data_IF_255930536103
#
_entry.id   IF_255930536103
#
_cell.length_a   1.000
_cell.length_b   1.000
_cell.length_c   1.000
_cell.angle_alpha   90.00
_cell.angle_beta   90.00
_cell.angle_gamma   90.00
#
_symmetry.space_group_name_H-M   'P 1'
#
loop_
_entity.id
_entity.type
_entity.pdbx_description
1 polymer ?
#
# COMPACT_ATOMS: atom_id res chain seq x y z
N UNK A 1 28.11 -36.32 -18.59
CA UNK A 1 27.73 -35.20 -19.06
C UNK A 1 27.42 -34.27 -18.33
N UNK A 2 28.09 -33.43 -17.78
CA UNK A 2 27.28 -31.77 -17.24
C UNK A 2 27.59 -30.94 -16.90
N UNK A 3 26.64 -30.34 -17.82
CA UNK A 3 26.21 -28.85 -17.99
C UNK A 3 24.82 -28.02 -18.53
N UNK A 4 24.45 -28.09 -17.57
CA UNK A 4 22.78 -27.55 -16.94
C UNK A 4 22.97 -26.36 -16.01
N UNK A 5 23.89 -26.73 -14.86
CA UNK A 5 23.60 -25.84 -13.43
C UNK A 5 24.45 -24.14 -13.81
N UNK A 6 25.53 -24.06 -14.49
CA UNK A 6 26.17 -22.93 -14.71
C UNK A 6 25.21 -21.88 -15.49
N UNK A 7 24.42 -22.42 -16.37
CA UNK A 7 24.13 -21.41 -17.41
C UNK A 7 22.90 -20.70 -16.75
N UNK A 8 21.75 -21.70 -15.73
CA UNK A 8 20.75 -21.13 -15.13
C UNK A 8 21.45 -20.41 -13.91
N UNK A 9 22.66 -20.40 -13.31
CA UNK A 9 23.28 -19.49 -12.08
C UNK A 9 23.24 -18.18 -12.85
N UNK A 10 24.23 -17.93 -13.66
CA UNK A 10 24.45 -16.59 -14.46
C UNK A 10 22.80 -15.49 -14.92
N UNK A 11 22.34 -16.58 -15.34
CA UNK A 11 20.79 -15.88 -15.92
C UNK A 11 19.84 -15.43 -14.28
N UNK A 12 20.38 -16.34 -13.12
CA UNK A 12 19.25 -15.71 -12.29
C UNK A 12 20.03 -14.47 -11.35
N UNK A 13 21.37 -14.59 -11.98
CA UNK A 13 22.23 -13.52 -11.21
C UNK A 13 21.94 -12.36 -11.70
N UNK A 14 21.90 -12.14 -13.26
CA UNK A 14 21.52 -10.88 -13.95
C UNK A 14 20.20 -10.41 -13.76
N UNK A 15 19.15 -11.18 -13.33
CA UNK A 15 18.17 -11.10 -13.03
C UNK A 15 17.77 -10.69 -11.54
N UNK A 16 18.13 -10.78 -11.14
CA UNK A 16 18.60 -10.24 -9.60
C UNK A 16 19.34 -9.27 -9.64
N UNK A 17 20.27 -8.90 -10.17
CA UNK A 17 21.28 -7.27 -10.58
C UNK A 17 20.50 -6.27 -10.97
N UNK A 18 19.61 -6.49 -12.14
CA UNK A 18 18.65 -5.78 -13.07
C UNK A 18 17.51 -5.10 -12.19
N UNK A 19 17.08 -6.28 -11.06
CA UNK A 19 15.65 -5.75 -10.60
C UNK A 19 16.44 -4.97 -9.11
N UNK A 20 17.35 -5.27 -8.44
CA UNK A 20 18.20 -4.89 -7.48
C UNK A 20 18.67 -3.16 -7.54
N UNK A 21 19.03 -3.20 -9.23
CA UNK A 21 19.35 -1.41 -9.81
C UNK A 21 18.50 -1.08 -9.86
N UNK A 22 17.27 -1.48 -10.85
CA UNK A 22 15.52 -0.58 -11.02
C UNK A 22 15.36 -0.77 -9.80
N UNK A 23 14.82 -1.37 -8.64
CA UNK A 23 14.44 -1.03 -7.38
C UNK A 23 15.16 0.03 -6.62
N UNK A 24 16.52 0.54 -7.14
CA UNK A 24 16.96 1.15 -6.02
C UNK A 24 16.92 2.72 -7.32
N UNK A 25 16.81 2.26 -8.42
CA UNK A 25 16.66 3.82 -8.90
C UNK A 25 15.23 3.97 -8.97
N UNK A 26 14.39 3.53 -8.95
CA UNK A 26 12.71 3.43 -8.87
C UNK A 26 12.68 4.39 -7.54
N UNK A 27 12.90 4.00 -6.16
CA UNK A 27 13.21 4.07 -5.13
C UNK A 27 13.57 5.54 -4.89
N UNK A 28 15.21 6.23 -5.70
CA UNK A 28 15.61 7.22 -5.42
C UNK A 28 14.75 8.20 -6.68
N UNK A 29 13.81 8.09 -7.24
CA UNK A 29 13.59 8.46 -8.50
C UNK A 29 12.28 8.97 -7.73
N UNK A 30 11.54 8.13 -6.83
CA UNK A 30 10.39 7.98 -6.34
C UNK A 30 10.23 9.46 -4.97
N UNK A 31 11.18 9.04 -4.37
CA UNK A 31 11.48 10.05 -3.07
C UNK A 31 12.05 11.58 -4.00
N UNK A 32 12.83 11.75 -4.97
CA UNK A 32 13.06 13.18 -5.46
C UNK A 32 12.13 13.16 -6.16
N UNK A 33 11.25 12.65 -6.84
CA UNK A 33 10.11 13.25 -7.90
C UNK A 33 8.78 13.91 -7.11
N UNK A 34 9.05 12.77 -5.19
CA UNK A 34 8.34 13.35 -3.98
C UNK A 34 8.20 14.54 -3.62
N UNK A 35 9.84 15.16 -3.88
CA UNK A 35 10.53 16.20 -2.69
C UNK A 35 9.83 17.73 -3.17
N UNK A 36 9.74 18.63 -2.31
CA UNK A 36 9.38 19.92 -2.80
C UNK A 36 10.04 20.84 -3.84
N UNK A 37 11.42 20.32 -4.28
CA UNK A 37 12.54 21.08 -4.98
C UNK A 37 12.13 20.55 -5.80
N UNK A 38 11.34 19.34 -6.42
CA UNK A 38 10.99 18.54 -7.86
C UNK A 38 10.25 19.38 -8.09
N UNK A 39 8.86 19.52 -7.35
CA UNK A 39 7.85 20.31 -8.19
C UNK A 39 8.07 21.96 -8.40
N UNK A 40 9.63 22.26 -7.66
CA UNK A 40 9.92 23.68 -7.92
C UNK A 40 10.52 23.73 -9.31
N UNK A 41 11.28 22.46 -9.50
CA UNK A 41 12.27 21.79 -10.83
C UNK A 41 10.95 21.72 -12.19
N UNK A 42 9.90 20.98 -11.66
CA UNK A 42 8.72 20.88 -12.32
C UNK A 42 8.13 22.34 -13.11
N UNK A 43 7.92 23.00 -12.00
CA UNK A 43 7.46 24.45 -12.32
C UNK A 43 8.27 25.42 -13.59
N UNK A 44 9.77 25.41 -13.16
CA UNK A 44 10.39 26.23 -13.90
C UNK A 44 10.45 25.47 -14.88
N UNK A 45 10.87 24.11 -15.24
CA UNK A 45 10.41 23.67 -16.81
C UNK A 45 9.36 24.26 -17.43
N UNK A 46 8.42 24.22 -16.83
CA UNK A 46 6.89 24.51 -17.34
C UNK A 46 7.34 25.94 -17.99
N UNK A 47 7.67 26.70 -16.90
CA UNK A 47 7.72 28.13 -17.31
C UNK A 47 8.75 28.22 -18.73
N UNK A 48 9.99 27.81 -18.84
CA UNK A 48 10.64 28.27 -19.40
C UNK A 48 9.84 27.65 -21.01
N UNK A 49 10.06 26.73 -21.25
CA UNK A 49 8.87 25.96 -22.24
C UNK A 49 8.01 27.14 -22.53
N UNK A 50 7.03 27.76 -21.38
CA UNK A 50 6.37 28.51 -21.95
C UNK A 50 6.73 29.80 -22.67
N UNK A 51 7.65 30.54 -21.84
CA UNK A 51 8.81 31.41 -22.41
C UNK A 51 9.53 31.80 -24.04
N UNK A 52 9.43 30.34 -24.28
CA UNK A 52 10.07 29.72 -25.49
C UNK A 52 8.96 29.77 -26.94
N UNK A 53 7.92 29.58 -26.24
CA UNK A 53 6.66 29.64 -27.33
C UNK A 53 6.51 30.55 -28.28
N UNK A 54 6.45 31.85 -27.90
CA UNK A 54 6.32 33.06 -28.84
C UNK A 54 7.70 33.24 -29.67
N UNK A 55 8.33 32.47 -29.54
CA UNK A 55 9.89 32.19 -30.41
C UNK A 55 9.53 31.13 -31.88
N UNK A 56 8.63 30.33 -31.13
CA UNK A 56 7.98 29.03 -31.49
C UNK A 56 6.78 29.12 -32.66
N UNK A 57 5.88 30.82 -32.60
CA UNK A 57 4.90 30.84 -32.96
C UNK A 57 3.62 30.44 -32.25
N UNK A 58 4.04 29.48 -31.43
CA UNK A 58 2.76 28.58 -30.34
C UNK A 58 2.88 27.11 -31.46
N UNK A 59 3.93 27.22 -32.65
CA UNK A 59 3.57 25.76 -33.62
C UNK A 59 2.86 24.19 -32.79
N UNK A 60 2.30 23.18 -33.86
CA UNK A 60 1.76 22.33 -33.57
C UNK A 60 2.88 21.46 -32.91
N UNK A 61 3.90 21.74 -33.79
CA UNK A 61 5.22 20.74 -33.26
C UNK A 61 5.54 21.42 -31.85
N UNK A 62 5.47 22.78 -31.36
CA UNK A 62 5.91 22.99 -30.25
C UNK A 62 5.16 22.78 -28.99
N UNK A 63 4.01 22.38 -29.30
CA UNK A 63 2.92 21.79 -28.54
C UNK A 63 2.91 20.38 -28.49
N UNK A 64 3.23 19.72 -29.49
CA UNK A 64 3.41 18.08 -29.54
C UNK A 64 4.37 17.39 -28.93
N UNK A 65 5.52 18.70 -28.72
CA UNK A 65 6.46 17.87 -27.72
C UNK A 65 5.97 17.77 -26.48
N UNK A 66 5.99 19.03 -26.09
CA UNK A 66 5.02 18.33 -24.28
C UNK A 66 3.61 17.87 -23.84
N UNK A 67 2.98 17.87 -24.76
CA UNK A 67 1.76 16.89 -24.98
C UNK A 67 2.74 15.13 -24.99
N UNK A 68 3.47 15.03 -25.94
CA UNK A 68 4.01 13.34 -25.62
C UNK A 68 5.06 13.19 -25.37
N UNK A 69 5.85 14.20 -24.39
CA UNK A 69 6.46 14.27 -23.57
C UNK A 69 6.00 14.12 -22.04
N UNK A 70 5.21 14.50 -21.62
CA UNK A 70 4.43 14.70 -20.28
C UNK A 70 3.66 13.21 -20.94
N UNK A 71 2.93 12.72 -21.79
CA UNK A 71 2.19 11.56 -22.03
C UNK A 71 3.63 10.26 -21.63
N UNK A 72 4.16 10.15 -21.87
CA UNK A 72 5.18 9.16 -21.86
C UNK A 72 5.77 9.21 -20.08
N UNK A 73 6.22 10.15 -19.83
CA UNK A 73 6.46 10.46 -18.19
C UNK A 73 5.26 10.22 -17.20
N UNK A 74 4.20 10.55 -17.74
CA UNK A 74 3.13 9.93 -17.07
C UNK A 74 2.59 8.64 -16.84
N UNK A 75 2.96 7.96 -18.04
CA UNK A 75 2.35 6.25 -18.18
C UNK A 75 3.56 5.90 -17.25
N UNK A 76 4.84 6.59 -17.40
CA UNK A 76 6.07 5.40 -16.54
C UNK A 76 6.11 5.77 -15.18
N UNK A 77 5.10 7.15 -14.80
CA UNK A 77 4.92 7.08 -13.41
C UNK A 77 4.01 6.71 -12.99
N UNK A 78 2.88 6.38 -13.48
CA UNK A 78 1.93 5.51 -13.03
C UNK A 78 2.47 3.70 -12.80
N UNK A 79 3.35 3.64 -13.74
CA UNK A 79 4.01 2.20 -13.60
C UNK A 79 5.07 2.46 -12.11
N UNK A 80 5.43 3.43 -11.75
CA UNK A 80 6.55 3.47 -11.17
C UNK A 80 5.35 3.25 -9.48
N UNK A 81 4.43 4.10 -10.02
CA UNK A 81 3.28 3.98 -8.88
C UNK A 81 3.08 3.09 -8.38
N UNK A 82 2.43 2.74 -9.25
CA UNK A 82 1.56 1.23 -9.41
C UNK A 82 3.18 -0.20 -8.15
N UNK A 83 3.72 0.26 -8.69
CA UNK A 83 5.18 -0.66 -8.31
C UNK A 83 5.46 -0.35 -6.86
N UNK A 84 5.48 0.90 -6.27
CA UNK A 84 5.96 1.43 -5.20
C UNK A 84 4.59 1.15 -4.27
N UNK A 85 2.99 1.01 -4.77
CA UNK A 85 2.22 1.43 -3.71
C UNK A 85 1.55 -0.80 -3.66
N UNK A 86 2.17 -1.64 -4.87
CA UNK A 86 1.68 -2.73 -5.06
C UNK A 86 2.29 -3.36 -3.29
N UNK A 87 3.99 -3.10 -3.76
CA UNK A 87 4.74 -3.19 -2.37
C UNK A 87 4.46 -2.38 -0.65
N UNK A 88 4.09 -1.28 -1.20
CA UNK A 88 3.56 -0.94 0.23
C UNK A 88 2.44 -1.86 0.71
N UNK A 89 1.58 -2.12 0.04
CA UNK A 89 0.35 -2.89 0.30
C UNK A 89 0.80 -4.41 0.42
N UNK A 90 1.77 -5.08 0.05
CA UNK A 90 2.57 -6.11 0.72
C UNK A 90 3.03 -6.16 2.06
N UNK A 91 3.94 -5.15 2.47
CA UNK A 91 4.50 -4.52 3.46
C UNK A 91 3.74 -4.42 4.65
N UNK A 92 2.37 -3.41 4.14
CA UNK A 92 1.55 -3.43 5.27
C UNK A 92 0.56 -4.65 5.86
N UNK A 93 0.27 -6.12 4.45
CA UNK A 93 -0.62 -6.99 4.84
C UNK A 93 0.78 -7.64 5.70
N UNK A 94 1.84 -8.02 5.89
CA UNK A 94 3.07 -8.50 6.28
C UNK A 94 2.78 -7.81 7.89
N UNK A 95 2.85 -6.65 8.09
CA UNK A 95 2.77 -5.38 9.10
C UNK A 95 1.24 -5.94 10.75
N UNK A 96 0.48 -5.65 9.59
CA UNK A 96 -1.00 -6.59 10.28
C UNK A 96 -0.91 -7.75 10.25
N UNK A 97 -0.59 -8.93 9.40
CA UNK A 97 -0.17 -10.02 9.95
C UNK A 97 0.54 -10.20 11.58
N UNK A 98 1.49 -9.62 11.45
CA UNK A 98 2.83 -9.72 12.76
C UNK A 98 1.97 -8.94 13.49
N UNK A 99 0.88 -8.10 13.42
CA UNK A 99 0.34 -7.32 14.98
C UNK A 99 -0.90 -8.01 15.35
N UNK A 100 -1.57 -8.90 14.19
CA UNK A 100 -2.33 -10.04 14.63
C UNK A 100 -2.20 -11.09 15.55
N UNK A 101 -0.82 -11.53 14.95
CA UNK A 101 0.30 -12.47 15.82
C UNK A 101 0.30 -12.16 17.34
N UNK A 102 0.99 -11.04 17.37
CA UNK A 102 1.38 -10.08 18.46
C UNK A 102 -0.03 -10.34 19.74
N UNK A 103 -0.97 -9.71 19.12
CA UNK A 103 -2.08 -9.37 19.65
C UNK A 103 -2.79 -10.79 20.35
N UNK A 104 -2.76 -12.04 19.04
CA UNK A 104 -3.07 -13.64 18.99
C UNK A 104 -2.19 -13.82 20.59
N UNK A 105 -0.84 -14.06 20.35
CA UNK A 105 -0.32 -14.46 21.57
C UNK A 105 -0.77 -13.82 23.36
N UNK A 106 -1.32 -12.77 23.00
CA UNK A 106 -1.96 -11.72 24.40
C UNK A 106 -3.41 -12.64 24.20
N UNK A 107 -4.38 -13.02 23.23
CA UNK A 107 -5.40 -13.73 23.52
C UNK A 107 -5.74 -14.79 22.49
N UNK A 108 -5.43 -15.85 22.65
CA UNK A 108 -5.73 -17.00 22.23
C UNK A 108 -7.24 -17.30 21.90
N UNK A 109 -8.22 -16.38 21.70
CA UNK A 109 -9.36 -16.45 21.37
C UNK A 109 -10.30 -16.10 20.28
N UNK A 110 -9.57 -15.31 19.40
CA UNK A 110 -10.42 -14.16 18.46
C UNK A 110 -9.78 -14.08 17.12
N UNK A 111 -8.93 -15.38 16.86
CA UNK A 111 -8.12 -15.11 15.52
C UNK A 111 -8.46 -16.20 13.98
N UNK A 112 -9.48 -16.54 14.36
CA UNK A 112 -9.91 -17.17 13.08
C UNK A 112 -11.14 -16.88 12.86
N UNK A 113 -11.77 -16.21 13.00
CA UNK A 113 -13.27 -15.81 13.04
C UNK A 113 -13.53 -15.66 11.17
N UNK A 114 -12.49 -15.60 10.25
CA UNK A 114 -12.77 -15.50 9.01
C UNK A 114 -12.62 -17.03 8.47
N UNK A 115 -12.37 -18.13 9.45
CA UNK A 115 -12.19 -19.04 9.20
C UNK A 115 -12.81 -20.00 9.94
N UNK A 116 -13.65 -19.39 10.73
CA UNK A 116 -14.59 -20.58 11.48
C UNK A 116 -15.55 -20.96 10.90
N UNK A 117 -16.17 -22.05 10.76
CA UNK A 117 -17.11 -22.42 10.63
C UNK A 117 -18.49 -21.48 10.65
N UNK A 118 -19.65 -21.32 10.32
CA UNK A 118 -20.81 -20.30 10.33
C UNK A 118 -21.23 -21.03 11.85
N UNK A 119 -21.41 -22.39 11.97
CA UNK A 119 -21.96 -23.22 13.75
C UNK A 119 -20.66 -22.39 14.91
N UNK A 120 -19.42 -22.22 14.45
CA UNK A 120 -18.61 -21.98 15.20
C UNK A 120 -18.88 -20.29 15.73
N UNK A 121 -19.78 -19.59 14.51
CA UNK A 121 -19.63 -18.21 14.64
C UNK A 121 -20.92 -17.58 15.67
N UNK A 122 -21.77 -18.97 15.12
CA UNK A 122 -23.03 -19.20 15.82
C UNK A 122 -22.70 -19.11 17.33
N UNK A 123 -22.36 -19.94 17.96
CA UNK A 123 -21.77 -20.42 19.12
C UNK A 123 -20.97 -19.26 19.94
N UNK A 124 -20.12 -17.92 19.50
CA UNK A 124 -19.29 -17.53 19.72
C UNK A 124 -20.51 -15.92 20.11
N UNK A 125 -21.36 -15.86 19.24
CA UNK A 125 -22.33 -14.64 19.10
C UNK A 125 -23.12 -15.02 20.67
N UNK A 126 -23.83 -16.37 20.51
CA UNK A 126 -24.48 -16.73 21.85
C UNK A 126 -23.89 -16.96 22.98
N UNK A 127 -22.52 -16.82 23.09
CA UNK A 127 -21.82 -16.95 24.48
C UNK A 127 -21.63 -15.31 24.34
N UNK A 128 -21.51 -14.12 23.60
CA UNK A 128 -20.77 -12.54 23.88
C UNK A 128 -22.40 -12.35 24.05
N UNK A 129 -23.70 -13.47 23.67
CA UNK A 129 -24.99 -12.32 24.01
C UNK A 129 -25.50 -12.83 25.30
N UNK A 130 -25.26 -14.22 25.82
CA UNK A 130 -25.38 -14.73 26.95
C UNK A 130 -24.29 -13.90 27.97
N UNK A 131 -23.08 -13.00 27.89
CA UNK A 131 -22.30 -12.22 28.86
C UNK A 131 -23.13 -10.73 28.72
N UNK A 132 -23.38 -10.52 27.79
CA UNK A 132 -24.28 -9.07 27.86
C UNK A 132 -25.49 -8.81 28.53
N UNK A 133 -26.47 -10.18 28.43
CA UNK A 133 -27.60 -10.19 29.11
C UNK A 133 -27.09 -10.25 30.58
N UNK A 134 -26.48 -10.99 30.90
CA UNK A 134 -26.04 -10.87 31.98
C UNK A 134 -25.45 -10.23 33.19
N UNK A 135 -24.62 -9.29 32.44
CA UNK A 135 -24.69 -7.84 32.40
C UNK A 135 -25.42 -6.47 32.77
N UNK A 136 -26.41 -6.79 31.80
CA UNK A 136 -27.61 -6.49 31.75
C UNK A 136 -28.74 -6.75 32.74
N UNK A 137 -29.00 -7.68 33.38
CA UNK A 137 -29.50 -8.40 34.18
C UNK A 137 -29.09 -7.35 35.58
N UNK A 138 -28.13 -7.60 35.67
CA UNK A 138 -27.26 -6.95 37.18
C UNK A 138 -27.41 -5.42 36.95
N UNK A 139 -27.42 -4.77 35.82
CA UNK A 139 -27.97 -3.15 35.83
C UNK A 139 -29.08 -3.24 35.69
N UNK A 140 -29.82 -4.18 35.46
CA UNK A 140 -31.22 -3.51 35.71
C UNK A 140 -31.62 -3.96 37.65
N UNK A 141 -30.78 -4.93 38.39
CA UNK A 141 -30.62 -5.58 39.42
C UNK A 141 -30.73 -4.67 40.38
N UNK A 142 -29.21 -3.84 40.09
CA UNK A 142 -28.90 -2.88 40.46
C UNK A 142 -29.66 -1.41 41.02
N UNK A 143 -30.18 -1.10 39.45
CA UNK A 143 -31.20 0.32 40.03
C UNK A 143 -32.35 0.08 40.54
N UNK A 144 -33.05 -1.42 40.19
CA UNK A 144 -34.21 -1.78 41.15
C UNK A 144 -34.16 -1.58 42.87
N UNK A 145 -32.81 -1.72 42.97
CA UNK A 145 -32.64 -1.43 44.64
C UNK A 145 -32.48 -0.47 44.96
N UNK A 146 -32.07 0.90 44.22
CA UNK A 146 -31.47 1.99 44.65
C UNK A 146 -33.25 2.53 44.32
N UNK A 147 -34.33 2.12 43.69
CA UNK A 147 -35.74 2.29 44.25
C UNK A 147 -36.05 2.14 45.27
N UNK A 148 -36.03 0.99 46.05
CA UNK A 148 -36.62 0.56 47.34
C UNK A 148 -36.13 1.10 48.51
N UNK A 149 -34.88 2.29 48.92
CA UNK A 149 -34.55 2.93 49.95
C UNK A 149 -34.94 4.10 50.00
#
# INVERSE_FOLDING_TARGET
MPSNNSAKSEERDFFCRVRDRFRHFAHRSAEVLGSAWAFIGAIFIIAVWGLTGPAFYFSDTWQLIINTGTTIVTFLMVFLIQNTQNRDAKAMHLKLDELIRAIQGARNRLVDLEKLSDDELKRLEEQFTRVRNKAAQRESEMDAVEDED
#
